data_IF_964566863869
#
_entry.id   IF_964566863869
#
_cell.length_a   1.000
_cell.length_b   1.000
_cell.length_c   1.000
_cell.angle_alpha   90.00
_cell.angle_beta   90.00
_cell.angle_gamma   90.00
#
_symmetry.space_group_name_H-M   'P 1'
#
loop_
_entity.id
_entity.type
_entity.pdbx_description
1 polymer ?
#
# COMPACT_ATOMS: atom_id res chain seq x y z
N UNK A 1 23.46 -13.18 29.28
CA UNK A 1 24.10 -12.02 28.90
C UNK A 1 24.35 -11.62 27.24
N UNK A 2 25.32 -12.12 27.07
CA UNK A 2 25.95 -11.77 25.38
C UNK A 2 24.84 -12.22 24.21
N UNK A 3 23.70 -13.28 24.26
CA UNK A 3 22.58 -13.48 23.61
C UNK A 3 21.39 -11.94 23.83
N UNK A 4 21.31 -11.99 24.68
CA UNK A 4 20.05 -10.62 24.92
C UNK A 4 20.46 -9.54 24.70
N UNK A 5 21.70 -9.17 25.01
CA UNK A 5 22.51 -7.92 24.17
C UNK A 5 22.66 -7.54 22.85
N UNK A 6 22.64 -8.62 22.55
CA UNK A 6 22.63 -8.78 20.82
C UNK A 6 21.24 -8.75 20.64
N UNK A 7 20.46 -9.27 20.94
CA UNK A 7 18.71 -8.80 20.53
C UNK A 7 18.44 -7.75 20.59
N UNK A 8 19.03 -7.02 21.53
CA UNK A 8 18.50 -5.45 22.12
C UNK A 8 19.00 -4.67 20.81
N UNK A 9 19.72 -5.04 20.29
CA UNK A 9 20.79 -3.84 19.48
C UNK A 9 20.17 -4.30 17.80
N UNK A 10 20.32 -5.52 17.98
CA UNK A 10 19.96 -6.43 16.38
C UNK A 10 18.31 -5.81 16.21
N UNK A 11 17.42 -5.76 16.52
CA UNK A 11 16.10 -6.03 16.30
C UNK A 11 15.83 -4.29 15.75
N UNK A 12 16.36 -3.09 16.75
CA UNK A 12 16.44 -1.45 15.93
C UNK A 12 16.69 -1.35 14.77
N UNK A 13 18.21 -2.38 14.80
CA UNK A 13 18.81 -1.95 13.34
C UNK A 13 18.66 -2.45 12.27
N UNK A 14 17.74 -3.64 12.81
CA UNK A 14 16.88 -4.15 11.60
C UNK A 14 15.61 -3.64 10.64
N UNK A 15 15.17 -2.99 12.00
CA UNK A 15 14.31 -1.84 11.91
C UNK A 15 14.58 -0.69 10.99
N UNK A 16 15.39 -0.14 11.21
CA UNK A 16 16.20 0.59 10.52
C UNK A 16 16.44 0.59 8.89
N UNK A 17 16.96 -0.82 8.60
CA UNK A 17 17.52 -1.17 7.40
C UNK A 17 15.64 -1.07 6.64
N UNK A 18 14.99 -2.37 7.12
CA UNK A 18 13.87 -2.13 6.54
C UNK A 18 13.13 -1.07 6.22
N UNK A 19 13.00 0.15 7.47
CA UNK A 19 12.73 1.66 6.98
C UNK A 19 13.27 2.37 5.93
N UNK A 20 14.77 1.82 5.64
CA UNK A 20 15.01 2.91 4.81
C UNK A 20 14.89 2.21 3.55
N UNK A 21 15.12 1.12 3.28
CA UNK A 21 14.57 0.17 2.15
C UNK A 21 12.78 0.07 1.60
N UNK A 22 11.89 0.19 2.50
CA UNK A 22 10.84 1.16 2.09
C UNK A 22 10.40 2.57 1.98
N UNK A 23 11.58 2.76 2.45
CA UNK A 23 11.07 4.69 2.00
C UNK A 23 11.92 4.36 0.53
N UNK A 24 13.27 4.10 0.18
CA UNK A 24 13.57 4.06 -1.34
C UNK A 24 12.87 3.65 -2.23
N UNK A 25 11.80 2.65 -2.07
CA UNK A 25 10.94 2.42 -2.81
C UNK A 25 9.55 3.62 -3.12
N UNK A 26 9.13 4.31 -1.97
CA UNK A 26 8.63 5.37 -1.69
C UNK A 26 9.05 6.55 -2.40
N UNK A 27 10.06 6.86 -2.59
CA UNK A 27 10.67 8.28 -2.96
C UNK A 27 11.18 7.70 -4.75
N UNK A 28 10.96 6.59 -5.32
CA UNK A 28 11.01 6.77 -6.66
C UNK A 28 9.62 6.68 -7.36
N UNK A 29 8.73 5.71 -6.41
CA UNK A 29 6.90 5.54 -6.98
C UNK A 29 6.62 7.26 -7.00
N UNK A 30 7.19 8.30 -5.80
CA UNK A 30 6.60 9.75 -5.45
C UNK A 30 7.64 10.65 -7.28
N UNK A 31 8.71 10.43 -7.06
CA UNK A 31 9.16 10.90 -8.31
C UNK A 31 8.95 10.84 -9.09
N UNK A 32 8.39 9.43 -9.67
CA UNK A 32 7.84 8.56 -11.32
C UNK A 32 6.85 9.53 -11.48
N UNK A 33 5.61 9.53 -10.28
CA UNK A 33 4.30 10.27 -9.86
C UNK A 33 4.23 11.80 -10.30
N UNK A 34 5.05 12.46 -9.32
CA UNK A 34 5.33 13.82 -9.59
C UNK A 34 5.42 14.53 -11.08
N UNK A 35 6.65 13.38 -11.84
CA UNK A 35 6.86 13.98 -13.00
C UNK A 35 6.01 13.74 -14.06
N UNK A 36 5.12 12.27 -14.02
CA UNK A 36 4.54 12.18 -15.02
C UNK A 36 2.70 13.48 -14.76
N UNK A 37 2.75 13.55 -13.96
CA UNK A 37 1.84 14.73 -13.10
C UNK A 37 2.17 16.38 -14.20
N UNK A 38 3.56 16.28 -13.87
CA UNK A 38 4.50 17.60 -14.48
C UNK A 38 4.22 17.97 -15.78
N UNK A 39 4.71 16.75 -16.46
CA UNK A 39 4.74 16.89 -17.88
C UNK A 39 3.59 16.53 -18.65
N UNK A 40 1.81 16.43 -18.26
CA UNK A 40 0.90 15.90 -17.98
C UNK A 40 0.24 17.16 -18.06
N UNK A 41 0.28 18.01 -17.30
CA UNK A 41 0.17 19.57 -17.14
C UNK A 41 0.97 20.23 -18.66
N UNK A 42 2.53 20.19 -18.56
CA UNK A 42 3.17 20.79 -19.46
C UNK A 42 2.51 20.76 -20.70
N UNK A 43 2.48 19.13 -21.39
CA UNK A 43 1.68 19.29 -22.42
C UNK A 43 0.36 19.65 -22.39
N UNK A 44 -0.21 19.68 -21.62
CA UNK A 44 -2.20 20.71 -21.78
C UNK A 44 -1.77 21.60 -22.02
N UNK A 45 -0.55 22.74 -21.34
CA UNK A 45 -0.48 23.94 -21.28
C UNK A 45 -0.07 24.41 -22.91
N UNK A 46 1.06 23.32 -23.43
CA UNK A 46 1.61 23.77 -24.90
C UNK A 46 0.40 23.63 -25.91
N UNK A 47 -0.47 21.95 -25.82
CA UNK A 47 -1.63 21.98 -26.53
C UNK A 47 -2.25 23.56 -26.74
N UNK A 48 -2.61 24.32 -25.69
CA UNK A 48 -3.51 25.67 -25.42
C UNK A 48 -2.66 26.61 -26.47
N UNK A 49 -1.51 26.68 -25.99
CA UNK A 49 -0.22 27.56 -26.48
C UNK A 49 -0.51 27.74 -28.11
N UNK A 50 -0.31 26.31 -28.63
CA UNK A 50 -0.08 26.20 -29.62
C UNK A 50 -1.31 26.24 -30.58
N UNK A 51 -2.72 26.08 -30.32
CA UNK A 51 -3.96 26.03 -30.81
C UNK A 51 -3.60 27.95 -30.72
N UNK A 52 -3.60 28.75 -29.94
CA UNK A 52 -3.74 30.21 -29.74
C UNK A 52 -2.80 30.69 -30.88
N UNK A 53 -1.60 30.48 -31.01
CA UNK A 53 -0.51 30.54 -31.46
C UNK A 53 -0.82 30.27 -32.93
N UNK A 54 -1.34 29.55 -33.27
CA UNK A 54 -1.53 29.76 -34.69
C UNK A 54 -2.69 30.00 -35.24
N UNK A 55 -3.62 29.99 -34.11
CA UNK A 55 -5.07 31.18 -35.09
C UNK A 55 -4.65 32.27 -34.64
N UNK A 56 -3.49 33.05 -33.96
CA UNK A 56 -3.20 34.78 -34.54
C UNK A 56 -1.90 34.50 -35.30
N UNK A 57 -1.13 33.39 -35.72
CA UNK A 57 -0.39 33.50 -37.12
C UNK A 57 -1.01 33.24 -38.45
N UNK A 58 -2.21 32.65 -38.60
CA UNK A 58 -3.07 32.26 -39.45
C UNK A 58 -3.51 33.90 -39.56
N UNK A 59 -4.05 34.33 -38.68
CA UNK A 59 -4.92 35.84 -38.47
C UNK A 59 -3.85 36.53 -39.38
N UNK A 60 -2.53 36.86 -38.86
CA UNK A 60 -1.78 37.99 -39.01
C UNK A 60 -1.17 37.64 -40.80
N UNK A 61 -0.87 36.23 -41.16
CA UNK A 61 -0.85 35.67 -42.47
C UNK A 61 -1.91 36.36 -43.48
N UNK A 62 -2.96 36.09 -43.11
CA UNK A 62 -4.07 36.81 -44.05
C UNK A 62 -3.99 38.13 -44.03
N UNK A 63 -3.47 38.81 -42.55
CA UNK A 63 -3.34 40.21 -42.95
C UNK A 63 -2.12 41.08 -43.55
N UNK A 64 -1.34 40.04 -44.02
CA UNK A 64 0.22 39.85 -44.61
C UNK A 64 0.94 40.95 -44.02
N UNK A 65 0.74 40.98 -42.68
CA UNK A 65 1.83 41.58 -41.96
C UNK A 65 2.78 40.70 -41.03
N UNK A 66 4.14 40.73 -41.75
CA UNK A 66 5.01 39.61 -41.18
C UNK A 66 5.72 40.22 -39.94
N UNK A 67 5.68 41.61 -39.34
CA UNK A 67 6.51 42.21 -38.22
C UNK A 67 5.28 41.00 -36.57
N UNK A 68 3.90 41.19 -36.92
CA UNK A 68 3.08 40.82 -35.92
C UNK A 68 3.24 39.47 -35.66
N UNK A 69 3.43 38.41 -37.03
CA UNK A 69 3.80 36.92 -36.89
C UNK A 69 5.03 37.52 -35.99
N UNK A 70 6.19 37.95 -36.59
CA UNK A 70 7.90 37.42 -35.63
C UNK A 70 7.43 37.95 -34.05
N UNK A 71 6.55 38.83 -34.08
CA UNK A 71 5.86 39.38 -32.47
C UNK A 71 5.71 38.98 -31.98
N UNK A 72 4.35 37.83 -31.78
CA UNK A 72 3.93 36.77 -31.55
C UNK A 72 4.58 35.50 -31.12
N UNK A 73 5.61 35.24 -32.12
CA UNK A 73 6.51 34.00 -32.01
C UNK A 73 7.52 34.68 -30.52
N UNK A 74 8.18 35.42 -31.09
CA UNK A 74 8.83 36.39 -29.80
C UNK A 74 7.99 36.41 -28.28
N UNK A 75 6.74 37.01 -28.30
CA UNK A 75 6.00 36.91 -26.90
C UNK A 75 6.18 35.40 -26.39
N UNK A 76 5.68 34.21 -27.39
CA UNK A 76 5.78 33.49 -26.15
C UNK A 76 6.78 32.48 -26.16
N UNK A 77 7.50 32.72 -27.03
CA UNK A 77 9.34 32.12 -26.97
C UNK A 77 10.04 33.42 -25.42
N UNK A 78 9.50 33.92 -25.23
CA UNK A 78 9.77 34.56 -23.32
C UNK A 78 9.22 33.30 -22.20
N UNK A 79 8.46 32.52 -22.60
CA UNK A 79 8.57 31.58 -21.40
C UNK A 79 9.45 30.92 -21.01
N UNK A 80 9.34 30.39 -19.82
CA UNK A 80 10.17 29.82 -19.25
C UNK A 80 10.98 28.09 -19.79
N UNK A 81 9.61 27.26 -19.88
CA UNK A 81 9.99 26.31 -20.46
C UNK A 81 9.68 26.61 -22.15
N UNK A 82 9.80 27.13 -22.98
CA UNK A 82 9.64 27.31 -24.53
C UNK A 82 11.11 27.55 -25.00
N UNK A 83 12.27 26.51 -25.68
CA UNK A 83 13.53 26.44 -25.79
C UNK A 83 13.28 27.36 -27.23
N UNK A 84 12.53 26.74 -28.35
CA UNK A 84 12.82 27.67 -29.30
C UNK A 84 11.16 27.47 -30.56
N UNK A 85 10.74 28.16 -30.80
CA UNK A 85 9.52 27.95 -32.24
C UNK A 85 9.85 28.44 -33.69
N UNK A 86 9.90 27.45 -34.35
CA UNK A 86 9.94 27.70 -35.67
C UNK A 86 8.37 27.21 -36.33
N UNK A 87 8.45 28.27 -37.47
CA UNK A 87 7.51 28.10 -38.69
C UNK A 87 8.37 28.18 -40.13
N UNK A 88 7.91 26.85 -40.98
CA UNK A 88 8.72 26.73 -42.12
C UNK A 88 7.71 26.50 -42.54
N UNK A 89 7.65 26.58 -44.38
CA UNK A 89 6.70 25.78 -45.56
C UNK A 89 7.28 24.77 -46.35
N UNK A 90 6.45 24.06 -46.82
CA UNK A 90 6.87 22.71 -47.67
C UNK A 90 7.90 22.95 -48.80
N UNK A 91 9.28 23.86 -48.51
CA UNK A 91 10.36 24.04 -49.47
C UNK A 91 11.56 23.69 -48.26
N UNK A 92 11.12 23.57 -47.34
CA UNK A 92 12.42 23.10 -45.81
C UNK A 92 13.18 24.06 -45.64
N UNK A 93 12.65 25.70 -46.03
CA UNK A 93 13.57 26.73 -45.50
C UNK A 93 12.63 27.23 -44.08
N UNK A 94 13.11 27.91 -43.38
CA UNK A 94 12.88 28.49 -41.78
C UNK A 94 12.45 29.73 -42.38
N UNK A 95 11.07 30.65 -42.24
CA UNK A 95 10.94 31.59 -42.63
C UNK A 95 10.47 32.21 -41.46
N UNK A 96 10.33 31.69 -40.29
CA UNK A 96 10.22 32.79 -39.04
C UNK A 96 11.05 31.55 -37.99
N UNK A 97 11.26 32.66 -36.61
CA UNK A 97 12.21 31.57 -35.94
C UNK A 97 12.07 32.59 -34.43
N UNK A 98 11.69 31.73 -32.91
CA UNK A 98 12.07 32.75 -32.07
C UNK A 98 13.93 33.19 -32.36
N UNK A 99 14.51 32.40 -32.43
CA UNK A 99 16.00 32.28 -32.48
C UNK A 99 16.20 32.95 -34.33
N UNK A 100 16.59 35.01 -34.16
CA UNK A 100 16.95 35.70 -35.49
C UNK A 100 18.29 34.64 -36.58
N UNK A 101 18.96 34.05 -35.75
CA UNK A 101 20.19 33.01 -36.42
C UNK A 101 19.70 32.02 -37.49
N UNK A 102 18.26 31.64 -36.86
CA UNK A 102 17.90 30.58 -37.32
C UNK A 102 16.79 30.54 -39.14
N UNK A 103 16.88 32.16 -39.21
CA UNK A 103 15.68 32.13 -40.28
C UNK A 103 16.64 31.76 -41.72
N UNK A 104 16.27 31.55 -42.39
CA UNK A 104 16.80 31.26 -43.89
C UNK A 104 17.48 29.97 -44.00
N UNK A 105 17.62 29.38 -43.16
CA UNK A 105 18.38 28.04 -42.95
C UNK A 105 17.52 26.96 -43.04
N UNK A 106 18.64 25.75 -43.84
CA UNK A 106 17.43 24.29 -44.38
C UNK A 106 16.87 23.54 -43.20
N UNK A 107 15.66 23.06 -42.85
CA UNK A 107 15.72 22.10 -41.72
C UNK A 107 16.15 21.25 -41.96
N UNK A 108 17.26 20.60 -43.10
CA UNK A 108 18.61 19.75 -42.56
C UNK A 108 20.10 20.73 -41.83
N UNK A 109 19.74 21.69 -41.41
CA UNK A 109 20.81 22.21 -40.92
C UNK A 109 20.40 22.54 -39.16
N UNK A 110 19.50 22.26 -38.97
CA UNK A 110 19.00 22.24 -37.17
C UNK A 110 18.66 21.06 -36.48
N UNK A 111 17.52 20.19 -37.54
CA UNK A 111 17.43 18.59 -37.15
C UNK A 111 18.35 17.75 -37.88
N UNK A 112 18.49 16.65 -37.10
CA UNK A 112 18.73 15.22 -37.35
C UNK A 112 17.77 14.62 -38.21
N UNK A 113 18.09 13.78 -39.46
CA UNK A 113 17.60 13.17 -40.38
C UNK A 113 15.86 12.16 -39.96
N UNK A 114 16.98 12.15 -38.59
CA UNK A 114 15.51 11.12 -37.86
C UNK A 114 14.31 12.07 -37.40
N UNK A 115 14.67 12.85 -37.32
CA UNK A 115 13.78 14.11 -36.47
C UNK A 115 12.91 14.90 -38.10
N UNK A 116 13.72 14.90 -38.72
CA UNK A 116 12.73 15.56 -40.13
C UNK A 116 11.80 14.26 -40.80
N UNK A 117 12.46 13.06 -40.32
CA UNK A 117 11.16 11.87 -40.87
C UNK A 117 10.05 11.87 -40.30
N UNK A 118 10.13 12.33 -39.08
CA UNK A 118 9.24 11.84 -38.05
C UNK A 118 8.56 13.12 -38.57
N UNK A 119 8.42 14.53 -38.24
CA UNK A 119 7.83 15.84 -38.69
C UNK A 119 7.41 15.75 -39.61
N UNK A 120 7.82 14.83 -40.84
CA UNK A 120 7.17 14.42 -42.15
C UNK A 120 5.94 13.78 -41.99
N UNK A 121 6.30 12.67 -41.86
CA UNK A 121 5.05 11.74 -41.67
C UNK A 121 3.95 12.52 -40.57
N UNK A 122 4.17 12.98 -39.18
CA UNK A 122 3.98 13.71 -38.41
C UNK A 122 2.35 14.15 -39.43
N UNK A 123 2.97 15.26 -40.50
CA UNK A 123 2.80 16.46 -40.95
C UNK A 123 1.77 15.60 -42.06
N UNK A 124 2.08 14.97 -42.82
CA UNK A 124 1.21 14.52 -43.58
C UNK A 124 -0.05 13.68 -43.49
N UNK A 125 0.06 13.57 -41.87
CA UNK A 125 -0.72 12.52 -41.76
C UNK A 125 -2.48 12.94 -41.11
N UNK A 126 -2.11 14.29 -40.33
CA UNK A 126 -3.25 14.77 -39.60
C UNK A 126 -3.57 16.49 -39.85
N UNK A 127 -4.35 17.10 -39.51
CA UNK A 127 -5.00 18.20 -39.29
C UNK A 127 -4.64 18.51 -37.79
N UNK A 128 -4.66 17.77 -36.77
CA UNK A 128 -4.14 18.39 -35.37
C UNK A 128 -2.94 17.69 -34.69
N UNK A 129 -3.03 18.42 -33.73
CA UNK A 129 -1.54 18.99 -33.48
C UNK A 129 -0.68 17.60 -32.87
N UNK A 130 0.34 17.35 -33.00
CA UNK A 130 0.89 15.99 -32.59
C UNK A 130 1.94 16.81 -31.77
N UNK A 131 2.09 16.12 -30.62
CA UNK A 131 3.32 16.32 -29.67
C UNK A 131 3.89 15.17 -28.92
N UNK A 132 5.55 14.75 -29.63
CA UNK A 132 6.20 14.14 -29.31
C UNK A 132 7.31 14.44 -28.10
N UNK A 133 7.40 13.74 -27.13
CA UNK A 133 8.00 13.59 -25.82
C UNK A 133 8.92 12.59 -26.01
N UNK A 134 10.25 13.86 -26.20
CA UNK A 134 11.98 12.92 -25.95
C UNK A 134 12.32 12.52 -24.80
N UNK A 135 11.64 10.96 -24.43
CA UNK A 135 12.20 10.59 -23.33
C UNK A 135 13.85 11.05 -22.71
N UNK A 136 14.46 10.81 -23.39
CA UNK A 136 16.25 10.71 -22.81
C UNK A 136 16.19 12.08 -22.87
N UNK A 137 15.37 13.52 -22.96
CA UNK A 137 16.05 14.72 -23.10
C UNK A 137 15.03 15.55 -22.24
N UNK A 138 13.89 14.73 -22.14
CA UNK A 138 12.68 15.72 -21.45
C UNK A 138 12.39 16.77 -22.17
N UNK A 139 12.77 16.71 -23.74
CA UNK A 139 12.25 17.65 -24.59
C UNK A 139 10.80 17.36 -25.12
N UNK A 140 9.74 18.74 -25.13
CA UNK A 140 8.47 18.44 -26.24
C UNK A 140 8.56 19.20 -27.19
N UNK A 141 8.64 18.51 -28.55
CA UNK A 141 7.87 18.97 -29.33
C UNK A 141 6.59 19.07 -30.09
N UNK A 142 6.51 20.11 -30.20
CA UNK A 142 4.43 20.27 -30.19
C UNK A 142 4.34 20.86 -31.84
N UNK A 143 4.09 20.02 -32.62
CA UNK A 143 3.76 20.21 -34.03
C UNK A 143 2.34 20.56 -34.64
N UNK A 144 2.02 21.71 -35.67
CA UNK A 144 0.56 21.61 -35.77
C UNK A 144 0.94 22.43 -37.28
N UNK A 145 0.10 22.15 -38.19
CA UNK A 145 -0.20 22.73 -39.50
C UNK A 145 -0.96 24.13 -39.77
N UNK A 146 -0.30 24.62 -40.53
CA UNK A 146 -0.97 25.90 -40.53
C UNK A 146 -1.56 26.16 -42.18
N UNK A 147 -2.82 26.37 -41.99
CA UNK A 147 -3.34 26.41 -43.61
C UNK A 147 -2.60 27.80 -44.16
N UNK A 148 -2.61 28.92 -43.54
CA UNK A 148 -2.35 30.01 -44.32
C UNK A 148 -1.07 30.77 -43.49
N UNK A 149 0.07 30.50 -43.89
CA UNK A 149 1.71 31.26 -43.62
C UNK A 149 1.61 32.36 -44.61
N UNK A 150 2.27 33.49 -44.59
CA UNK A 150 2.56 34.53 -45.32
C UNK A 150 4.10 34.14 -45.74
N UNK A 151 4.32 34.25 -46.54
CA UNK A 151 5.83 34.66 -47.28
C UNK A 151 6.33 35.78 -47.50
N UNK A 152 7.03 36.81 -46.61
CA UNK A 152 7.62 38.13 -47.23
C UNK A 152 8.30 37.85 -48.44
N UNK A 153 9.56 37.20 -48.49
CA UNK A 153 9.67 37.04 -49.64
C UNK A 153 9.29 37.12 -50.90
N UNK A 154 8.36 35.69 -50.49
CA UNK A 154 7.54 35.86 -52.40
C UNK A 154 5.89 36.44 -52.51
N UNK A 155 5.81 37.24 -51.01
CA UNK A 155 4.18 38.57 -50.97
C UNK A 155 3.06 37.50 -50.44
N UNK A 156 3.53 36.02 -50.97
CA UNK A 156 2.58 34.90 -51.25
C UNK A 156 2.40 34.02 -49.68
N UNK A 157 1.14 33.77 -49.62
CA UNK A 157 0.20 32.93 -48.86
C UNK A 157 0.38 31.22 -49.01
N UNK A 158 0.99 30.18 -48.13
CA UNK A 158 0.73 29.17 -48.30
C UNK A 158 0.77 28.37 -47.69
N UNK A 159 0.34 26.97 -47.50
CA UNK A 159 0.27 26.44 -46.24
C UNK A 159 2.00 26.12 -45.56
N UNK A 160 1.81 26.18 -44.13
CA UNK A 160 3.46 25.73 -43.33
C UNK A 160 3.23 24.82 -42.31
N UNK A 161 3.90 25.18 -41.31
CA UNK A 161 3.92 24.10 -40.24
C UNK A 161 4.78 24.99 -39.17
N UNK A 162 4.10 24.99 -37.79
CA UNK A 162 4.67 25.50 -36.70
C UNK A 162 5.42 24.45 -35.98
N UNK A 163 6.56 24.13 -35.32
CA UNK A 163 6.48 23.68 -34.49
C UNK A 163 7.11 24.40 -32.98
N UNK A 164 6.73 23.80 -31.60
CA UNK A 164 7.18 24.50 -31.15
C UNK A 164 7.75 23.67 -29.91
N UNK A 165 9.14 23.68 -29.31
CA UNK A 165 10.63 23.07 -28.68
C UNK A 165 9.97 23.70 -27.07
N UNK A 166 9.49 22.66 -26.04
CA UNK A 166 10.08 22.92 -24.62
C UNK A 166 10.89 22.00 -24.36
N UNK A 167 12.07 22.69 -23.43
CA UNK A 167 12.85 22.21 -22.59
C UNK A 167 12.67 22.18 -21.06
N UNK A 168 11.98 21.20 -20.78
CA UNK A 168 11.46 20.99 -19.14
C UNK A 168 12.62 20.30 -18.60
N UNK A 169 14.18 20.28 -19.04
CA UNK A 169 15.11 19.73 -18.10
C UNK A 169 15.50 20.05 -16.86
N UNK A 170 15.28 21.52 -16.91
CA UNK A 170 15.58 22.24 -15.74
C UNK A 170 14.69 21.89 -14.44
N UNK A 171 13.46 22.20 -14.66
CA UNK A 171 12.20 22.08 -14.35
C UNK A 171 12.12 20.46 -13.58
N UNK A 172 12.08 19.76 -14.00
CA UNK A 172 11.91 18.19 -13.92
C UNK A 172 13.35 18.13 -13.04
N UNK A 173 14.50 18.72 -13.34
CA UNK A 173 15.98 18.46 -12.14
C UNK A 173 15.64 19.38 -10.84
N UNK A 174 14.71 20.84 -10.96
CA UNK A 174 14.36 21.06 -9.50
C UNK A 174 13.67 20.30 -8.84
N UNK A 175 12.72 19.99 -9.61
CA UNK A 175 11.36 18.59 -8.87
C UNK A 175 12.32 17.86 -8.03
N UNK A 176 13.66 17.18 -8.74
CA UNK A 176 13.79 15.54 -8.38
C UNK A 176 14.77 16.56 -7.22
N UNK A 177 15.23 17.99 -7.34
CA UNK A 177 16.10 17.92 -5.96
C UNK A 177 15.38 18.65 -4.84
N UNK A 178 14.58 19.10 -5.33
CA UNK A 178 13.14 19.57 -4.25
C UNK A 178 12.59 18.01 -3.24
N UNK A 179 12.40 17.58 -4.00
CA UNK A 179 11.99 16.01 -3.53
C UNK A 179 12.63 15.72 -3.09
N UNK A 180 14.61 15.19 -3.69
CA UNK A 180 15.28 14.72 -2.50
C UNK A 180 15.24 15.63 -1.31
N UNK A 181 15.77 17.13 -1.32
CA UNK A 181 15.56 17.38 -0.15
C UNK A 181 14.62 17.55 0.87
N UNK A 182 13.26 17.32 0.58
CA UNK A 182 12.26 16.78 1.66
C UNK A 182 12.40 15.45 2.17
N UNK A 183 13.00 14.97 1.64
CA UNK A 183 12.71 13.74 1.81
C UNK A 183 13.69 12.74 2.79
N UNK A 184 15.21 14.04 2.54
CA UNK A 184 16.46 13.55 3.17
C UNK A 184 15.99 14.64 4.45
N UNK A 185 15.21 15.50 4.96
CA UNK A 185 14.69 16.29 6.18
C UNK A 185 14.01 15.36 6.42
N UNK A 186 13.01 14.48 6.14
CA UNK A 186 12.23 13.90 6.87
C UNK A 186 12.80 12.76 7.34
N UNK A 187 13.74 11.73 6.24
CA UNK A 187 14.78 10.84 6.63
C UNK A 187 15.54 11.09 8.56
N UNK A 188 16.19 12.42 8.08
CA UNK A 188 16.81 13.35 9.49
C UNK A 188 15.96 12.95 10.61
N UNK A 189 14.75 13.36 10.43
CA UNK A 189 13.33 13.85 11.65
C UNK A 189 13.42 12.36 12.12
N UNK A 190 13.17 11.31 11.20
CA UNK A 190 12.64 10.37 11.44
C UNK A 190 14.09 9.11 12.25
N UNK A 191 15.24 9.16 11.94
CA UNK A 191 15.97 8.86 12.21
C UNK A 191 16.70 9.34 14.20
N UNK A 192 15.98 11.15 14.26
CA UNK A 192 16.18 11.74 15.39
C UNK A 192 15.13 10.94 16.23
N UNK A 193 13.75 10.83 15.91
CA UNK A 193 12.74 10.31 16.50
C UNK A 193 13.08 8.88 16.98
N UNK A 194 13.34 7.90 16.36
CA UNK A 194 13.53 6.84 16.72
C UNK A 194 14.98 6.77 17.32
N UNK A 195 16.22 7.80 17.82
CA UNK A 195 16.89 7.49 18.14
C UNK A 195 16.71 8.14 19.57
N UNK A 196 15.66 8.98 19.87
CA UNK A 196 15.30 9.20 20.83
C UNK A 196 13.99 8.13 21.57
N UNK A 197 13.48 7.37 20.93
CA UNK A 197 13.04 6.20 21.10
C UNK A 197 13.63 5.15 21.75
N UNK A 198 14.79 4.79 20.74
CA UNK A 198 15.43 3.72 21.48
C UNK A 198 16.23 4.42 22.70
N UNK A 199 16.95 5.40 22.48
CA UNK A 199 17.56 5.70 23.85
C UNK A 199 16.72 6.34 24.86
N UNK A 200 15.13 6.49 25.21
CA UNK A 200 14.07 6.86 26.18
C UNK A 200 13.85 5.08 26.57
N UNK A 201 14.21 4.27 25.54
CA UNK A 201 13.83 2.99 26.03
C UNK A 201 14.90 1.64 27.27
N UNK A 202 16.24 2.51 26.13
CA UNK A 202 17.05 2.23 26.84
C UNK A 202 17.20 2.25 28.14
N UNK A 203 17.23 3.92 28.26
CA UNK A 203 17.43 4.43 29.73
C UNK A 203 16.66 3.31 31.29
N UNK A 204 15.18 3.73 30.50
CA UNK A 204 13.95 3.29 31.28
C UNK A 204 14.14 1.88 31.63
N UNK A 205 14.94 1.21 30.40
CA UNK A 205 15.00 -0.74 30.64
C UNK A 205 15.77 -0.77 31.13
N UNK A 206 17.51 -0.30 31.12
CA UNK A 206 18.68 -0.22 30.92
C UNK A 206 18.95 0.26 32.66
N UNK A 207 18.79 1.16 33.26
CA UNK A 207 18.69 1.87 34.95
C UNK A 207 17.62 0.87 35.51
N UNK A 208 16.78 0.90 35.11
CA UNK A 208 15.80 0.23 36.00
C UNK A 208 16.75 -1.36 36.41
N UNK A 209 17.12 -2.13 35.77
CA UNK A 209 17.87 -3.56 35.55
C UNK A 209 19.11 -3.38 36.31
N UNK A 210 20.44 -2.20 35.98
CA UNK A 210 21.29 -1.84 36.96
C UNK A 210 21.09 -1.41 38.48
N UNK A 211 19.76 -0.41 38.19
CA UNK A 211 19.38 -0.42 39.60
C UNK A 211 19.24 -1.75 40.49
N UNK A 212 18.13 -2.93 40.12
CA UNK A 212 17.86 -3.86 40.55
C UNK A 212 19.19 -4.88 40.33
N UNK A 213 20.03 -4.71 39.63
CA UNK A 213 20.83 -5.59 40.15
C UNK A 213 22.34 -5.14 41.18
N UNK A 214 22.39 -3.86 41.52
CA UNK A 214 23.27 -3.38 42.34
C UNK A 214 22.78 -3.74 43.44
N UNK A 215 21.35 -3.82 43.91
CA UNK A 215 20.63 -3.93 44.75
C UNK A 215 20.48 -5.15 45.45
N UNK A 216 20.65 -6.26 44.33
CA UNK A 216 21.03 -7.60 44.66
C UNK A 216 22.44 -7.91 45.30
N UNK A 217 23.39 -6.84 44.87
CA UNK A 217 25.06 -7.42 44.85
C UNK A 217 24.93 -6.56 46.26
N UNK A 218 24.74 -5.63 46.86
CA UNK A 218 25.32 -4.69 48.31
C UNK A 218 24.15 -5.59 49.39
N UNK A 219 22.46 -6.08 49.02
CA UNK A 219 22.44 -7.37 49.70
C UNK A 219 22.94 -8.46 50.06
N UNK A 220 23.75 -8.95 48.84
CA UNK A 220 24.88 -10.19 49.07
C UNK A 220 25.75 -10.32 49.93
N UNK A 221 26.32 -8.65 50.53
CA UNK A 221 27.69 -9.09 51.56
C UNK A 221 27.37 -8.85 53.25
N UNK A 222 25.92 -8.49 53.64
CA UNK A 222 25.68 -8.99 54.91
C UNK A 222 24.88 -10.08 54.82
N UNK A 223 25.14 -10.99 55.77
CA UNK A 223 23.82 -11.95 56.26
C UNK A 223 22.88 -12.54 55.97
N UNK A 224 22.24 -13.36 54.85
CA UNK A 224 21.30 -13.52 54.35
C UNK A 224 19.95 -13.53 55.38
N UNK A 225 18.60 -12.58 55.00
CA UNK A 225 17.79 -13.24 55.29
C UNK A 225 16.97 -13.18 54.54
N UNK A 226 16.92 -14.83 53.85
CA UNK A 226 15.57 -15.34 53.01
C UNK A 226 14.76 -14.70 51.86
N UNK A 227 14.82 -13.73 51.78
CA UNK A 227 13.85 -12.93 50.79
C UNK A 227 13.85 -12.39 49.80
N UNK A 228 15.96 -12.07 49.20
CA UNK A 228 16.16 -11.91 48.10
C UNK A 228 16.41 -13.08 47.35
N UNK A 229 16.45 -14.08 47.35
CA UNK A 229 16.22 -15.40 46.70
C UNK A 229 14.78 -15.24 45.98
N UNK A 230 13.86 -14.76 46.12
CA UNK A 230 12.24 -14.72 45.74
C UNK A 230 12.14 -13.76 44.59
N UNK A 231 13.07 -12.45 44.50
CA UNK A 231 12.59 -11.67 43.41
C UNK A 231 13.44 -12.11 41.96
N UNK A 232 14.51 -12.63 42.00
CA UNK A 232 15.23 -13.33 40.67
C UNK A 232 14.27 -14.64 40.34
N UNK A 233 14.08 -15.44 41.11
CA UNK A 233 12.99 -16.78 41.20
C UNK A 233 11.72 -16.09 40.69
N UNK A 234 11.18 -14.84 40.94
CA UNK A 234 10.14 -13.94 40.54
C UNK A 234 9.86 -13.86 39.03
N UNK A 235 10.84 -13.50 38.09
CA UNK A 235 10.60 -13.25 36.82
C UNK A 235 10.77 -14.00 36.24
N UNK A 236 11.70 -15.31 36.34
CA UNK A 236 12.24 -16.45 35.65
C UNK A 236 10.62 -17.48 36.13
N UNK A 237 10.28 -17.57 36.88
CA UNK A 237 9.20 -17.65 37.20
C UNK A 237 7.86 -17.43 37.06
N UNK A 238 7.70 -16.26 36.73
CA UNK A 238 6.62 -15.60 35.81
C UNK A 238 6.33 -15.72 34.59
N UNK A 239 7.92 -15.49 33.87
CA UNK A 239 8.12 -16.14 32.34
C UNK A 239 7.49 -17.40 32.21
N UNK A 240 7.84 -18.23 33.43
CA UNK A 240 7.93 -20.11 33.45
C UNK A 240 6.44 -20.33 33.30
N UNK A 241 5.70 -19.85 34.25
CA UNK A 241 4.22 -19.45 34.42
C UNK A 241 3.29 -18.85 33.27
N UNK A 242 3.88 -17.67 32.65
CA UNK A 242 2.91 -17.97 31.21
C UNK A 242 3.02 -18.92 30.28
N UNK A 243 4.45 -19.33 30.36
CA UNK A 243 4.58 -20.30 29.44
C UNK A 243 4.23 -21.54 29.59
N UNK A 244 4.14 -22.16 30.84
CA UNK A 244 3.37 -22.96 30.98
C UNK A 244 1.69 -22.47 31.16
N UNK A 245 1.33 -21.51 31.19
CA UNK A 245 -0.47 -21.26 30.54
C UNK A 245 -0.25 -21.20 29.30
N UNK A 246 0.33 -20.18 28.12
CA UNK A 246 0.52 -20.65 26.90
C UNK A 246 0.68 -22.28 26.26
N UNK A 247 1.73 -23.14 26.73
CA UNK A 247 1.88 -24.54 27.02
C UNK A 247 0.59 -25.00 27.10
N UNK A 248 -0.28 -24.81 28.42
CA UNK A 248 -1.41 -25.69 28.82
C UNK A 248 -2.42 -25.46 27.93
N UNK A 249 -2.99 -24.48 27.41
CA UNK A 249 -4.07 -24.09 26.57
C UNK A 249 -3.73 -24.79 25.07
N UNK A 250 -2.11 -24.49 24.72
CA UNK A 250 -1.90 -25.27 23.66
C UNK A 250 -1.99 -26.50 23.79
N UNK A 251 -2.05 -27.60 24.67
CA UNK A 251 -1.68 -28.68 24.68
C UNK A 251 -3.45 -29.52 24.77
N UNK A 252 -4.09 -28.23 25.71
CA UNK A 252 -5.85 -28.58 26.14
C UNK A 252 -6.61 -28.28 24.86
N UNK A 253 -6.16 -27.18 23.98
CA UNK A 253 -6.37 -27.20 22.55
C UNK A 253 -5.98 -28.40 21.58
N UNK A 254 -5.41 -29.09 21.48
CA UNK A 254 -4.78 -29.63 20.64
C UNK A 254 -5.41 -31.30 21.47
N UNK A 255 -5.62 -31.37 22.44
CA UNK A 255 -6.37 -32.54 23.06
C UNK A 255 -8.01 -32.25 22.49
N UNK A 256 -8.73 -31.20 22.55
CA UNK A 256 -9.73 -30.94 22.32
C UNK A 256 -9.78 -31.04 20.86
N UNK A 257 -9.56 -30.55 19.80
CA UNK A 257 -9.02 -30.87 18.40
C UNK A 257 -8.86 -32.24 17.91
N UNK A 258 -8.36 -33.03 18.76
CA UNK A 258 -7.62 -34.36 18.26
C UNK A 258 -8.44 -35.66 18.56
N UNK A 259 -9.34 -34.89 19.73
CA UNK A 259 -10.02 -36.06 21.14
C UNK A 259 -10.80 -37.30 19.88
N UNK A 260 -11.11 -38.61 19.85
CA UNK A 260 -11.40 -38.87 18.97
C UNK A 260 -12.84 -38.57 18.89
N UNK A 261 -13.86 -38.45 20.35
CA UNK A 261 -14.66 -38.45 20.33
C UNK A 261 -14.81 -37.11 19.91
N UNK A 262 -16.50 -37.27 19.03
CA UNK A 262 -17.22 -35.52 18.52
C UNK A 262 -17.62 -35.59 19.89
N UNK A 263 -17.00 -33.72 19.70
CA UNK A 263 -17.03 -32.90 21.24
C UNK A 263 -17.93 -31.39 20.19
N UNK A 264 -18.78 -30.80 20.95
CA UNK A 264 -19.29 -29.59 20.98
C UNK A 264 -19.40 -28.42 22.24
N UNK A 265 -19.10 -27.54 22.42
CA UNK A 265 -19.80 -26.58 23.19
C UNK A 265 -20.69 -25.79 22.49
N UNK A 266 -21.08 -25.26 23.57
CA UNK A 266 -22.59 -24.04 22.97
C UNK A 266 -22.75 -23.15 24.60
N UNK A 267 -23.24 -22.27 24.49
CA UNK A 267 -23.57 -21.24 25.31
C UNK A 267 -24.70 -21.93 26.13
N UNK A 268 -25.76 -20.96 26.82
CA UNK A 268 -26.60 -20.82 27.65
C UNK A 268 -27.53 -20.89 26.99
N UNK A 269 -27.44 -20.22 25.59
CA UNK A 269 -28.51 -20.02 24.38
C UNK A 269 -28.86 -21.21 23.33
N UNK A 270 -27.49 -22.16 23.75
CA UNK A 270 -27.56 -23.40 23.14
C UNK A 270 -26.68 -22.97 21.42
N UNK A 271 -26.50 -21.80 21.61
CA UNK A 271 -25.67 -21.45 20.39
C UNK A 271 -24.02 -22.23 20.32
N UNK A 272 -23.83 -22.82 19.26
CA UNK A 272 -22.63 -23.81 19.11
C UNK A 272 -21.44 -22.49 19.19
N UNK A 273 -20.46 -22.76 19.79
CA UNK A 273 -19.05 -21.71 20.10
C UNK A 273 -18.03 -22.53 19.35
N UNK A 274 -18.12 -24.02 19.52
CA UNK A 274 -16.75 -24.42 19.23
C UNK A 274 -17.28 -26.11 19.09
N UNK A 275 -16.78 -26.80 17.90
CA UNK A 275 -16.52 -28.00 17.45
C UNK A 275 -15.16 -28.75 16.72
N UNK A 276 -15.18 -29.94 17.47
CA UNK A 276 -13.85 -30.29 17.25
C UNK A 276 -13.79 -31.02 16.21
N UNK A 277 -12.80 -31.25 15.75
CA UNK A 277 -12.36 -32.59 14.23
C UNK A 277 -13.00 -33.47 14.10
N UNK A 278 -13.45 -34.13 14.92
CA UNK A 278 -13.97 -35.34 15.17
C UNK A 278 -15.40 -35.07 15.26
N UNK A 279 -16.26 -34.22 15.32
CA UNK A 279 -17.25 -33.53 15.03
C UNK A 279 -17.90 -33.59 13.46
N UNK A 280 -16.58 -32.57 12.75
CA UNK A 280 -16.56 -32.48 11.68
C UNK A 280 -16.74 -34.07 10.45
N UNK A 281 -15.84 -34.80 11.52
CA UNK A 281 -15.47 -36.29 10.66
C UNK A 281 -16.97 -36.92 10.81
N UNK A 282 -17.80 -36.63 11.76
CA UNK A 282 -19.03 -37.89 12.51
C UNK A 282 -19.58 -37.27 11.56
N UNK A 283 -20.20 -36.03 11.95
CA UNK A 283 -21.42 -35.24 11.04
C UNK A 283 -21.43 -34.56 9.48
N UNK A 284 -19.82 -34.88 9.26
CA UNK A 284 -19.44 -33.95 7.67
C UNK A 284 -19.96 -32.94 7.56
N UNK A 285 -19.93 -31.91 8.50
CA UNK A 285 -19.71 -30.48 8.60
C UNK A 285 -18.69 -29.96 9.13
N UNK A 286 -18.29 -28.83 8.80
CA UNK A 286 -17.49 -27.57 9.18
C UNK A 286 -17.75 -27.23 10.44
N UNK A 287 -16.95 -26.74 11.20
CA UNK A 287 -17.26 -26.27 12.26
C UNK A 287 -17.95 -24.72 11.96
N UNK A 288 -16.87 -24.10 11.45
CA UNK A 288 -16.90 -22.91 10.39
C UNK A 288 -18.89 -22.34 10.28
N UNK A 289 -19.25 -23.72 9.77
CA UNK A 289 -20.57 -23.77 9.47
C UNK A 289 -21.98 -23.92 10.37
N UNK A 290 -21.60 -24.24 11.38
CA UNK A 290 -22.25 -24.70 12.70
C UNK A 290 -22.24 -23.85 13.75
N UNK A 291 -20.70 -22.98 13.64
CA UNK A 291 -20.68 -21.81 14.71
C UNK A 291 -21.92 -20.63 14.86
N UNK A 292 -22.08 -20.17 15.85
CA UNK A 292 -23.61 -19.34 15.84
C UNK A 292 -24.97 -20.24 16.11
N UNK A 293 -25.04 -21.12 15.60
CA UNK A 293 -25.97 -21.82 14.95
C UNK A 293 -26.60 -22.90 16.32
N UNK A 294 -28.01 -23.17 16.69
CA UNK A 294 -28.50 -24.15 17.77
C UNK A 294 -28.12 -25.38 17.11
N UNK A 295 -27.84 -26.91 17.49
CA UNK A 295 -27.55 -28.24 17.31
C UNK A 295 -29.09 -28.52 16.60
N UNK A 296 -30.23 -28.00 17.30
CA UNK A 296 -31.48 -28.50 16.84
C UNK A 296 -31.71 -28.14 15.09
N UNK A 297 -31.18 -26.85 14.74
CA UNK A 297 -31.14 -26.36 13.65
C UNK A 297 -30.18 -26.89 12.71
N UNK A 298 -28.90 -27.38 13.36
CA UNK A 298 -27.71 -27.69 12.11
C UNK A 298 -27.87 -29.17 11.90
N UNK A 299 -28.12 -30.21 13.16
CA UNK A 299 -27.51 -31.46 12.85
C UNK A 299 -28.85 -32.12 13.57
N UNK A 300 -29.91 -31.75 14.25
CA UNK A 300 -31.13 -32.73 14.98
C UNK A 300 -31.97 -33.66 13.59
N UNK A 301 -32.12 -34.80 14.11
CA UNK A 301 -33.09 -35.43 13.05
C UNK A 301 -34.64 -35.58 13.62
N UNK A 302 -34.82 -34.88 14.44
CA UNK A 302 -36.24 -33.98 15.01
C UNK A 302 -36.83 -35.71 14.68
N UNK A 303 -36.20 -36.72 15.32
CA UNK A 303 -36.77 -38.19 15.03
C UNK A 303 -36.92 -38.55 16.37
N UNK A 304 -36.86 -38.19 17.49
CA UNK A 304 -36.50 -38.25 19.07
C UNK A 304 -38.19 -37.41 19.28
N UNK A 305 -39.58 -38.28 19.99
CA UNK A 305 -40.42 -37.27 20.62
C UNK A 305 -39.46 -36.20 21.41
N UNK A 306 -40.31 -35.08 21.02
CA UNK A 306 -39.95 -33.93 21.92
C UNK A 306 -40.43 -34.06 23.81
N UNK A 307 -40.84 -34.93 23.80
CA UNK A 307 -40.88 -35.04 25.38
C UNK A 307 -39.62 -35.97 26.06
N UNK A 308 -38.43 -36.35 25.30
CA UNK A 308 -37.24 -37.14 25.15
C UNK A 308 -36.28 -35.80 25.57
N UNK A 309 -36.49 -35.18 24.63
CA UNK A 309 -35.44 -33.67 24.74
C UNK A 309 -35.63 -33.02 25.88
N UNK A 310 -36.87 -32.72 26.67
CA UNK A 310 -37.69 -32.82 27.58
C UNK A 310 -36.98 -33.22 28.84
N UNK A 311 -37.18 -34.33 28.92
CA UNK A 311 -35.97 -35.00 30.01
C UNK A 311 -34.79 -34.85 30.29
N UNK A 312 -33.86 -34.65 29.06
CA UNK A 312 -32.51 -34.56 28.94
C UNK A 312 -32.34 -33.08 28.99
N UNK A 313 -33.69 -31.90 29.05
CA UNK A 313 -33.01 -30.98 29.53
C UNK A 313 -33.13 -30.50 31.03
N UNK A 314 -34.27 -31.19 31.41
CA UNK A 314 -34.54 -31.01 32.86
C UNK A 314 -33.58 -31.99 33.70
N UNK A 315 -33.03 -32.96 33.44
CA UNK A 315 -32.31 -33.96 34.10
C UNK A 315 -30.95 -33.06 33.89
N UNK A 316 -30.34 -32.26 32.87
CA UNK A 316 -29.23 -31.79 32.72
C UNK A 316 -29.32 -30.43 33.77
N UNK A 317 -30.39 -29.92 33.63
CA UNK A 317 -30.05 -28.70 34.67
C UNK A 317 -30.25 -29.20 36.23
N UNK A 318 -31.01 -30.33 36.46
CA UNK A 318 -31.10 -30.91 37.96
C UNK A 318 -29.59 -31.51 38.27
N UNK A 319 -28.93 -32.10 37.41
CA UNK A 319 -27.87 -32.83 38.53
C UNK A 319 -26.70 -32.67 37.32
N UNK A 320 -26.57 -31.47 36.74
CA UNK A 320 -25.58 -31.02 35.88
C UNK A 320 -24.51 -31.78 34.80
N UNK A 321 -25.45 -33.24 34.48
CA UNK A 321 -24.68 -34.34 33.42
C UNK A 321 -26.15 -34.80 32.86
N UNK A 322 -26.29 -35.37 32.09
CA UNK A 322 -26.94 -36.19 31.07
C UNK A 322 -26.62 -36.93 30.08
N UNK A 323 -26.71 -38.39 30.05
CA UNK A 323 -26.33 -39.55 29.23
C UNK A 323 -27.33 -39.78 28.54
N UNK A 324 -27.30 -40.52 27.57
CA UNK A 324 -28.56 -41.23 26.41
C UNK A 324 -28.28 -41.40 25.06
N UNK A 325 -29.37 -42.25 24.38
CA UNK A 325 -29.03 -42.20 22.91
C UNK A 325 -29.80 -40.90 22.00
N UNK A 326 -29.14 -40.33 21.43
CA UNK A 326 -29.58 -39.32 20.37
C UNK A 326 -29.80 -39.98 19.21
N UNK A 327 -30.49 -39.63 18.49
CA UNK A 327 -31.07 -40.08 16.81
C UNK A 327 -30.26 -38.55 16.16
N UNK A 328 -29.51 -37.93 15.65
CA UNK A 328 -29.01 -36.90 14.67
C UNK A 328 -28.99 -37.26 13.33
N UNK A 329 -28.23 -36.49 12.50
CA UNK A 329 -28.20 -36.39 11.21
C UNK A 329 -27.43 -35.84 10.71
N UNK A 330 -26.52 -36.53 9.46
CA UNK A 330 -25.32 -35.64 8.99
C UNK A 330 -25.67 -34.72 8.18
N UNK A 331 -24.79 -34.23 7.37
CA UNK A 331 -24.68 -33.46 6.38
C UNK A 331 -25.29 -33.90 5.05
N UNK A 332 -25.90 -35.33 5.07
CA UNK A 332 -25.67 -35.99 3.89
C UNK A 332 -27.45 -36.50 4.06
N UNK A 333 -27.91 -36.53 5.26
CA UNK A 333 -29.05 -36.28 5.64
C UNK A 333 -29.45 -37.65 6.18
N UNK A 334 -28.61 -38.48 6.13
CA UNK A 334 -28.37 -39.35 6.88
C UNK A 334 -28.64 -39.72 8.40
N UNK A 335 -29.18 -40.35 9.14
CA UNK A 335 -29.62 -40.83 10.64
C UNK A 335 -28.63 -41.17 11.26
N UNK A 336 -28.16 -40.48 12.10
CA UNK A 336 -26.96 -41.20 13.36
C UNK A 336 -27.53 -41.68 14.58
N UNK A 337 -27.49 -42.73 14.86
CA UNK A 337 -27.86 -43.45 16.52
C UNK A 337 -26.47 -43.00 17.43
N UNK A 338 -26.65 -41.90 18.50
CA UNK A 338 -25.32 -41.65 19.36
C UNK A 338 -25.77 -41.62 20.45
N UNK A 339 -24.63 -42.33 21.35
CA UNK A 339 -24.50 -42.66 22.21
C UNK A 339 -23.76 -41.40 23.26
N UNK A 340 -24.98 -40.25 23.69
CA UNK A 340 -24.51 -38.97 24.01
C UNK A 340 -24.18 -38.62 25.59
N UNK A 341 -23.52 -37.46 25.93
CA UNK A 341 -23.17 -37.56 27.25
C UNK A 341 -23.25 -35.91 27.30
N UNK A 342 -24.15 -35.28 27.75
CA UNK A 342 -23.74 -33.51 27.61
C UNK A 342 -23.82 -33.42 29.57
N UNK A 343 -22.92 -32.84 29.42
CA UNK A 343 -22.75 -31.95 30.65
C UNK A 343 -22.61 -30.22 30.89
N UNK A 344 -22.84 -29.53 31.92
CA UNK A 344 -22.41 -27.89 31.87
C UNK A 344 -21.47 -27.70 33.22
N UNK A 345 -20.92 -26.50 32.45
CA UNK A 345 -19.83 -25.47 33.54
C UNK A 345 -20.43 -24.52 33.48
N UNK A 346 -20.00 -23.92 34.53
CA UNK A 346 -19.89 -22.23 34.68
C UNK A 346 -18.78 -21.77 34.52
N UNK A 347 -18.31 -20.72 33.92
CA UNK A 347 -16.97 -20.49 33.98
C UNK A 347 -16.60 -19.71 35.28
N UNK A 348 -15.79 -19.71 35.85
CA UNK A 348 -15.08 -18.98 37.19
C UNK A 348 -15.08 -17.52 37.13
N UNK A 349 -15.17 -16.83 36.02
CA UNK A 349 -15.28 -15.65 36.11
C UNK A 349 -15.87 -14.59 35.39
N UNK A 350 -16.58 -15.18 34.53
CA UNK A 350 -18.04 -14.56 33.86
C UNK A 350 -19.32 -14.85 34.25
N UNK A 351 -18.83 -16.07 35.23
CA UNK A 351 -20.16 -17.21 35.66
C UNK A 351 -21.09 -17.51 34.69
N UNK A 352 -20.78 -17.37 33.39
CA UNK A 352 -21.45 -17.68 31.81
C UNK A 352 -21.89 -18.89 31.71
N UNK A 353 -22.95 -19.69 32.12
CA UNK A 353 -22.87 -21.13 31.48
C UNK A 353 -22.81 -21.53 30.29
N UNK A 354 -22.19 -23.18 29.93
CA UNK A 354 -22.04 -23.73 29.02
C UNK A 354 -21.93 -24.58 29.01
N UNK A 355 -22.56 -25.48 28.12
CA UNK A 355 -22.99 -27.15 27.90
C UNK A 355 -22.24 -27.58 26.68
N UNK A 356 -21.68 -28.49 27.28
CA UNK A 356 -20.95 -29.58 26.06
C UNK A 356 -20.96 -31.28 25.96
N UNK A 357 -21.57 -31.51 24.70
CA UNK A 357 -22.33 -32.77 24.26
C UNK A 357 -21.49 -33.38 22.96
#
# INVERSE_FOLDING_TARGET
>A
MKRFTRSILFYPFLVLVLSAVTMTFFYFYLLEKEKSVYIDSTLKEARDDLYLLKNSIETYSLQKDPHKIQGEIQRIAVRSNVESIFIFCPKETLHYSSRKNDIGKPFSALFSSTQIAHYREELHASKAPHIHLENSEYKIDATIPLNYLYLPDKGIVKTGSLIVRYDITYDIRQLTQQLQREMLLFFILLSLIMGLMIFGFYRHFVCKFYHLAETTEQLAGTSVPTRSQKALVGIDDLLEQEQRAVRRLAVLSFIFEKNPDSIIITTADKKIIAANKSFERLFGMREAEVLGKKPEESFSSHLMPKEHYRQMWETLFAQGVWKGEIIDRRSDGTALSLWQSLFTFEEPVSKARYFVG
#
